data_IF_507733199764
#
_entry.id   IF_507733199764
#
_cell.length_a   1.000
_cell.length_b   1.000
_cell.length_c   1.000
_cell.angle_alpha   90.00
_cell.angle_beta   90.00
_cell.angle_gamma   90.00
#
_symmetry.space_group_name_H-M   'P 1'
#
loop_
_entity.id
_entity.type
_entity.pdbx_description
1 polymer ?
#
# COMPACT_ATOMS: atom_id res chain seq x y z
N UNK A 1 23.72 7.88 -40.57
CA UNK A 1 23.98 7.94 -39.01
C UNK A 1 22.79 8.48 -38.35
N UNK A 2 21.91 7.60 -38.01
CA UNK A 2 20.55 8.28 -37.63
C UNK A 2 20.62 9.59 -36.34
N UNK A 3 20.47 10.21 -36.38
CA UNK A 3 20.83 12.22 -35.97
C UNK A 3 19.70 11.57 -35.36
N UNK A 4 20.17 11.26 -33.83
CA UNK A 4 18.95 11.29 -32.45
C UNK A 4 18.86 12.71 -32.52
N UNK A 5 18.09 13.62 -32.65
CA UNK A 5 18.22 14.80 -32.36
C UNK A 5 17.98 14.68 -31.08
N UNK A 6 18.53 15.75 -29.92
CA UNK A 6 19.01 16.40 -28.68
C UNK A 6 17.14 16.40 -28.24
N UNK A 7 16.10 16.93 -28.65
CA UNK A 7 14.73 16.47 -28.10
C UNK A 7 14.52 15.19 -27.62
N UNK A 8 15.10 14.10 -28.47
CA UNK A 8 14.40 13.24 -28.15
C UNK A 8 15.11 12.33 -27.15
N UNK A 9 16.83 12.56 -27.00
CA UNK A 9 17.09 11.97 -26.13
C UNK A 9 16.76 12.64 -24.79
N UNK A 10 16.47 13.80 -24.53
CA UNK A 10 15.64 14.84 -23.46
C UNK A 10 14.25 14.15 -23.02
N UNK A 11 13.79 13.59 -23.88
CA UNK A 11 12.27 13.78 -23.83
C UNK A 11 12.07 11.71 -23.24
N UNK A 12 13.17 10.98 -23.98
CA UNK A 12 13.64 9.77 -23.48
C UNK A 12 13.74 9.86 -21.40
N UNK A 13 15.06 10.75 -21.12
CA UNK A 13 15.11 10.67 -19.60
C UNK A 13 13.98 11.19 -18.53
N UNK A 14 13.08 11.65 -19.47
CA UNK A 14 12.06 12.55 -18.83
C UNK A 14 10.75 11.17 -18.20
N UNK A 15 10.98 10.60 -19.56
CA UNK A 15 10.02 9.43 -19.34
C UNK A 15 10.63 8.41 -18.55
N UNK A 16 12.00 8.25 -18.55
CA UNK A 16 12.28 7.55 -17.63
C UNK A 16 12.47 7.59 -16.19
N UNK A 17 12.64 9.27 -15.72
CA UNK A 17 12.53 10.11 -14.27
C UNK A 17 11.20 9.40 -14.07
N UNK A 18 10.22 9.83 -14.61
CA UNK A 18 8.77 9.73 -14.14
C UNK A 18 8.35 8.24 -13.89
N UNK A 19 8.79 7.34 -14.95
CA UNK A 19 8.65 6.44 -14.59
C UNK A 19 9.44 5.37 -12.95
N UNK A 20 10.43 6.11 -12.69
CA UNK A 20 11.46 5.72 -11.97
C UNK A 20 9.95 6.25 -10.28
N UNK A 21 9.56 7.53 -10.54
CA UNK A 21 8.82 8.38 -9.55
C UNK A 21 7.40 7.52 -9.26
N UNK A 22 6.74 6.74 -10.85
CA UNK A 22 5.46 6.18 -10.68
C UNK A 22 5.91 5.08 -9.62
N UNK A 23 7.09 3.90 -10.07
CA UNK A 23 7.14 3.02 -9.30
C UNK A 23 7.75 2.92 -7.77
N UNK A 24 8.11 4.26 -7.36
CA UNK A 24 8.72 4.34 -6.12
C UNK A 24 7.49 5.01 -5.53
N UNK A 25 6.11 5.77 -6.04
CA UNK A 25 4.91 5.81 -5.42
C UNK A 25 4.15 4.58 -5.20
N UNK A 26 4.30 4.01 -6.24
CA UNK A 26 4.03 2.32 -6.09
C UNK A 26 4.18 1.66 -5.03
N UNK A 27 5.51 1.34 -4.97
CA UNK A 27 6.48 0.30 -3.63
C UNK A 27 6.54 1.44 -2.37
N UNK A 28 6.34 2.53 -2.02
CA UNK A 28 6.26 3.25 -0.89
C UNK A 28 5.15 3.15 -0.50
N UNK A 29 3.89 3.70 -1.05
CA UNK A 29 2.73 3.63 -1.04
C UNK A 29 2.37 2.32 -0.18
N UNK A 30 2.61 1.07 -0.23
CA UNK A 30 2.36 -0.08 0.24
C UNK A 30 0.87 0.07 -0.49
N UNK A 31 0.99 -0.07 -1.95
CA UNK A 31 -0.41 -0.90 -2.38
C UNK A 31 0.03 -2.06 -3.11
N UNK A 32 -0.98 -2.88 -2.38
CA UNK A 32 -0.87 -3.93 -1.96
C UNK A 32 -1.46 -4.68 -3.75
N UNK A 33 -0.64 -4.39 -4.95
CA UNK A 33 -1.06 -4.60 -5.94
C UNK A 33 -1.09 -6.30 -6.52
N UNK A 34 -0.59 -6.88 -5.82
CA UNK A 34 -0.31 -8.36 -6.11
C UNK A 34 -1.81 -8.60 -4.93
N UNK A 35 -2.93 -9.49 -4.82
CA UNK A 35 -4.00 -9.60 -4.29
C UNK A 35 -3.47 -10.59 -3.13
N UNK A 36 -3.65 -10.04 -2.09
CA UNK A 36 -3.51 -10.34 -0.77
C UNK A 36 -3.78 -11.93 -0.44
N UNK A 37 -2.81 -13.10 -0.47
CA UNK A 37 -2.75 -14.03 0.23
C UNK A 37 -3.58 -14.41 1.19
N UNK A 38 -4.65 -14.74 1.24
CA UNK A 38 -5.60 -14.63 2.77
C UNK A 38 -6.98 -14.50 3.09
N UNK A 39 -7.49 -14.38 4.11
CA UNK A 39 -8.97 -14.40 4.25
C UNK A 39 -8.93 -13.18 4.97
N UNK A 40 -10.08 -12.83 4.75
CA UNK A 40 -10.68 -11.51 5.46
C UNK A 40 -11.39 -11.92 6.96
N UNK A 41 -11.03 -11.44 8.24
CA UNK A 41 -11.29 -11.94 9.42
C UNK A 41 -11.69 -10.76 10.00
N UNK A 42 -12.77 -10.80 10.63
CA UNK A 42 -13.62 -9.64 11.38
C UNK A 42 -13.26 -10.01 13.10
N UNK A 43 -12.84 -9.25 13.98
CA UNK A 43 -13.28 -9.28 15.51
C UNK A 43 -13.76 -7.80 16.14
N UNK A 44 -14.45 -8.02 17.19
CA UNK A 44 -14.94 -6.63 17.91
C UNK A 44 -14.71 -6.60 19.02
N UNK A 45 -14.25 -5.26 19.61
CA UNK A 45 -13.45 -5.06 20.13
C UNK A 45 -14.23 -3.79 21.41
N UNK A 46 -14.17 -3.19 22.54
CA UNK A 46 -14.63 -2.29 23.38
C UNK A 46 -14.13 -1.40 22.77
N UNK A 47 -12.82 -1.68 22.16
CA UNK A 47 -12.24 0.04 22.11
C UNK A 47 -11.27 -0.03 21.26
N UNK A 48 -11.17 0.82 19.76
CA UNK A 48 -10.07 0.80 18.84
C UNK A 48 -8.46 1.17 19.46
N UNK A 49 -8.77 1.61 20.58
CA UNK A 49 -7.39 2.46 21.13
C UNK A 49 -6.17 3.05 20.21
N UNK A 50 -6.80 3.69 19.39
CA UNK A 50 -5.68 4.44 18.47
C UNK A 50 -5.75 3.38 17.43
N UNK A 51 -6.35 2.53 16.78
CA UNK A 51 -5.62 1.75 15.58
C UNK A 51 -6.07 1.83 14.49
N UNK A 52 -5.46 1.93 13.63
CA UNK A 52 -5.26 2.62 12.25
C UNK A 52 -5.56 1.87 10.90
N UNK A 53 -6.15 2.30 10.00
CA UNK A 53 -6.45 1.08 8.41
C UNK A 53 -4.49 0.88 8.48
N UNK A 54 -4.46 -0.02 8.06
CA UNK A 54 -2.92 -0.83 7.28
C UNK A 54 -2.12 -0.51 8.86
N UNK A 55 -2.79 -0.60 10.25
CA UNK A 55 -1.84 -1.36 11.30
C UNK A 55 -1.33 -2.70 10.72
N UNK A 56 -0.20 -2.99 11.51
CA UNK A 56 0.21 -4.60 11.14
C UNK A 56 -0.15 -5.89 12.10
N UNK A 57 -0.65 -6.65 11.71
CA UNK A 57 -1.40 -7.80 12.61
C UNK A 57 -0.06 -8.74 12.94
N UNK A 58 0.10 -9.08 13.85
CA UNK A 58 0.94 -10.11 14.48
C UNK A 58 0.44 -10.65 15.00
N UNK A 59 1.60 -12.22 15.04
CA UNK A 59 1.23 -13.56 15.50
C UNK A 59 2.74 -14.15 16.30
N UNK A 60 2.56 -13.80 17.91
CA UNK A 60 3.91 -14.21 18.22
C UNK A 60 4.87 -13.47 17.55
N UNK A 61 4.78 -12.38 17.68
CA UNK A 61 5.98 -11.19 16.96
C UNK A 61 6.03 -11.21 15.78
N UNK A 62 5.45 -12.13 14.63
CA UNK A 62 5.42 -12.04 13.12
C UNK A 62 4.34 -11.73 12.24
N UNK A 63 4.65 -10.85 11.57
CA UNK A 63 3.83 -9.76 10.89
C UNK A 63 3.15 -10.85 10.04
N UNK A 64 1.69 -10.93 9.94
CA UNK A 64 0.71 -12.14 9.23
C UNK A 64 -0.04 -11.26 8.58
N UNK A 65 0.08 -9.80 9.02
CA UNK A 65 -0.94 -9.30 7.67
C UNK A 65 -1.12 -7.81 8.39
N UNK A 66 -2.16 -7.08 7.79
CA UNK A 66 -2.81 -5.57 7.72
C UNK A 66 -4.45 -5.39 7.68
N UNK A 67 -4.70 -4.60 9.26
CA UNK A 67 -5.84 -3.94 9.60
C UNK A 67 -6.60 -3.22 8.28
N UNK A 68 -7.60 -3.90 7.61
CA UNK A 68 -8.31 -3.06 5.76
C UNK A 68 -9.19 -2.19 6.91
N UNK A 69 -9.63 -2.02 7.62
CA UNK A 69 -10.64 -1.28 7.95
C UNK A 69 -10.91 -1.25 9.90
N UNK A 70 -11.86 -0.30 10.21
CA UNK A 70 -11.63 -0.10 11.58
C UNK A 70 -13.14 0.31 11.19
N UNK A 71 -14.46 -0.09 11.79
CA UNK A 71 -15.91 0.78 11.35
C UNK A 71 -16.44 0.53 13.29
N UNK A 72 -17.34 1.01 13.58
CA UNK A 72 -18.19 1.28 14.69
C UNK A 72 -19.68 0.89 14.26
N UNK A 73 -19.93 -0.47 14.98
CA UNK A 73 -20.82 -1.48 15.03
C UNK A 73 -21.08 -2.36 16.26
N UNK A 74 -22.48 -1.94 16.50
CA UNK A 74 -22.79 -2.31 17.52
C UNK A 74 -22.38 -1.87 18.93
N UNK A 75 -22.01 -0.53 19.03
CA UNK A 75 -21.28 0.14 19.79
C UNK A 75 -19.86 -0.43 20.29
N UNK A 76 -19.03 -1.00 19.67
CA UNK A 76 -17.89 -1.85 19.59
C UNK A 76 -17.14 -1.30 18.33
N UNK A 77 -15.71 -1.30 18.43
CA UNK A 77 -14.79 -1.32 17.18
C UNK A 77 -14.63 -2.75 16.44
N UNK A 78 -15.43 -2.71 15.35
CA UNK A 78 -14.85 -3.77 14.48
C UNK A 78 -13.79 -4.01 13.66
N UNK A 79 -13.01 -4.46 13.74
CA UNK A 79 -11.86 -4.59 13.09
C UNK A 79 -11.60 -5.63 11.71
#
# INVERSE_FOLDING_TARGET
MKELDAELLVGFVLLLGAGVLVYLSLRLGQVDLAGTWGYPVQADFPTAGGLQRGAVVELAGVEIGRVEAVELANYQARV
#
